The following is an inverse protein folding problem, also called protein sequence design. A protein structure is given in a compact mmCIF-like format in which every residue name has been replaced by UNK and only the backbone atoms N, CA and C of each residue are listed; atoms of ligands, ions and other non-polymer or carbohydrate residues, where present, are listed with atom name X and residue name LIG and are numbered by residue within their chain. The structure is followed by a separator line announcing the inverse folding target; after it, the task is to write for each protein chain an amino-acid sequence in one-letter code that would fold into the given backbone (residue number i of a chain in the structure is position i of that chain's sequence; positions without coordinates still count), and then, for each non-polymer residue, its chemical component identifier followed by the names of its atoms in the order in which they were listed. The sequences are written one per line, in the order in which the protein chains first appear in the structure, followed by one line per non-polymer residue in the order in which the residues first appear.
data_IF_993892184408
#
_entry.id   IF_993892184408
#
_cell.length_a   1.000
_cell.length_b   1.000
_cell.length_c   1.000
_cell.angle_alpha   90.00
_cell.angle_beta   90.00
_cell.angle_gamma   90.00
#
_symmetry.space_group_name_H-M   'P 1'
#
loop_
_entity.id
_entity.type
_entity.pdbx_description
1 polymer ?
#
# COMPACT_ATOMS: atom_id res chain seq x y z
N UNK A 1 2.61 6.48 16.06
CA UNK A 1 1.88 7.47 15.65
C UNK A 1 2.15 8.30 14.15
N UNK A 2 3.00 8.10 13.86
CA UNK A 2 3.42 8.77 12.41
C UNK A 2 2.17 7.76 11.44
N UNK A 3 2.72 6.66 11.18
CA UNK A 3 2.02 5.39 10.30
C UNK A 3 0.31 5.71 10.21
N UNK A 4 0.06 5.05 11.42
CA UNK A 4 -1.88 5.24 11.73
C UNK A 4 -2.57 6.87 11.26
N UNK A 5 -1.44 7.81 11.04
CA UNK A 5 -2.27 9.08 10.62
C UNK A 5 -1.86 9.22 8.95
N UNK A 6 -1.25 8.24 8.52
CA UNK A 6 -1.18 7.81 6.76
C UNK A 6 -2.14 7.46 6.47
N UNK A 7 -1.94 5.81 7.40
CA UNK A 7 -3.64 5.30 6.99
C UNK A 7 -4.71 5.69 6.95
N UNK A 8 -4.54 6.41 7.89
CA UNK A 8 -6.03 7.44 7.88
C UNK A 8 -6.63 8.32 6.75
N UNK A 9 -5.36 8.97 6.51
CA UNK A 9 -5.24 9.84 5.36
C UNK A 9 -5.82 8.95 4.00
N UNK A 10 -4.88 7.82 3.82
CA UNK A 10 -5.54 7.47 3.07
C UNK A 10 -6.75 6.51 2.96
N UNK A 11 -7.27 5.64 3.45
CA UNK A 11 -8.49 5.90 3.51
C UNK A 11 -9.40 6.80 3.09
N UNK A 12 -9.59 7.85 3.71
CA UNK A 12 -10.31 8.78 3.32
C UNK A 12 -10.09 9.46 1.97
N UNK A 13 -8.84 9.16 1.76
CA UNK A 13 -8.52 9.04 0.19
C UNK A 13 -8.95 8.30 -0.60
N UNK A 14 -9.13 7.09 -0.68
CA UNK A 14 -9.44 6.11 -1.09
C UNK A 14 -10.91 6.04 -1.51
N UNK A 15 -11.95 6.11 -0.11
CA UNK A 15 -12.89 6.62 0.04
C UNK A 15 -13.82 7.38 -1.09
N UNK A 16 -12.94 8.60 -1.23
CA UNK A 16 -13.01 9.75 -1.76
C UNK A 16 -13.24 9.42 -3.37
N UNK A 17 -11.91 8.43 -3.64
CA UNK A 17 -11.98 8.18 -5.03
C UNK A 17 -13.20 7.08 -5.81
N UNK A 18 -12.87 6.32 -4.53
CA UNK A 18 -13.62 5.13 -5.03
C UNK A 18 -15.33 5.70 -5.17
N UNK A 19 -16.01 6.51 -4.42
CA UNK A 19 -17.06 7.44 -4.60
C UNK A 19 -17.00 8.47 -5.89
N UNK A 20 -16.00 8.68 -6.13
CA UNK A 20 -15.63 9.49 -7.38
C UNK A 20 -16.01 8.72 -8.79
N UNK A 21 -15.52 7.49 -8.93
CA UNK A 21 -15.46 6.25 -10.13
C UNK A 21 -16.91 5.77 -9.64
N UNK A 22 -17.67 5.68 -8.91
CA UNK A 22 -19.30 5.01 -9.11
C UNK A 22 -19.80 6.31 -9.32
N UNK A 23 -19.88 7.63 -8.97
CA UNK A 23 -20.31 8.72 -9.66
C UNK A 23 -20.56 8.94 -11.07
N UNK A 24 -18.95 9.06 -11.19
CA UNK A 24 -19.09 9.22 -12.95
C UNK A 24 -18.97 8.27 -13.84
N UNK A 25 -18.96 6.86 -13.54
CA UNK A 25 -18.70 5.62 -14.16
C UNK A 25 -17.54 5.25 -15.13
N UNK A 26 -16.57 5.45 -14.09
CA UNK A 26 -15.23 5.59 -15.19
C UNK A 26 -14.06 5.55 -14.29
N UNK A 27 -12.97 4.47 -14.46
CA UNK A 27 -11.77 5.21 -14.13
C UNK A 27 -11.40 5.90 -13.94
N UNK A 28 -10.99 6.37 -12.39
CA UNK A 28 -9.57 7.74 -12.68
C UNK A 28 -8.58 6.77 -12.84
N UNK A 29 -7.47 7.45 -13.58
CA UNK A 29 -6.37 6.89 -14.16
C UNK A 29 -5.13 6.94 -12.90
N UNK A 30 -5.19 8.17 -12.01
CA UNK A 30 -4.35 7.87 -11.29
C UNK A 30 -4.45 7.46 -9.80
N UNK A 31 -5.71 6.73 -9.53
CA UNK A 31 -6.46 5.99 -8.66
C UNK A 31 -5.72 4.73 -8.90
N UNK A 32 -6.42 4.29 -10.10
CA UNK A 32 -5.75 3.01 -10.44
C UNK A 32 -4.22 2.95 -10.32
N UNK A 33 -3.37 3.82 -11.00
CA UNK A 33 -2.18 3.78 -10.82
C UNK A 33 -1.75 3.43 -9.09
N UNK A 34 -2.49 4.34 -7.95
CA UNK A 34 -2.11 3.72 -6.80
C UNK A 34 -2.30 3.04 -6.24
N UNK A 35 -3.37 2.14 -6.54
CA UNK A 35 -4.34 0.73 -6.46
C UNK A 35 -3.23 -0.21 -6.67
N UNK A 36 -2.56 -0.16 -8.23
CA UNK A 36 -1.36 -1.06 -9.05
C UNK A 36 -0.19 -0.71 -7.97
N UNK A 37 0.09 0.06 -7.46
CA UNK A 37 1.57 -0.21 -6.59
C UNK A 37 1.03 -0.53 -5.45
N UNK A 38 0.18 -0.48 -4.93
CA UNK A 38 0.05 -1.03 -3.65
C UNK A 38 -0.48 -2.39 -3.39
N UNK A 39 -1.33 -2.47 -4.34
CA UNK A 39 -1.17 -4.15 -4.98
C UNK A 39 0.39 -4.94 -5.31
N UNK A 40 0.64 -4.48 -5.81
CA UNK A 40 1.92 -5.07 -6.01
C UNK A 40 3.11 -5.01 -4.57
N UNK A 41 2.90 -4.07 -3.99
CA UNK A 41 4.07 -4.34 -3.07
C UNK A 41 3.14 -5.29 -1.79
N UNK A 42 1.80 -5.49 -1.86
CA UNK A 42 1.22 -6.38 -1.06
C UNK A 42 1.85 -8.00 -1.86
N UNK A 43 1.76 -7.67 -2.82
CA UNK A 43 1.82 -9.13 -3.44
C UNK A 43 3.30 -9.49 -2.90
N UNK A 44 4.29 -8.41 -2.86
CA UNK A 44 5.70 -8.61 -3.01
C UNK A 44 6.24 -9.21 -1.31
N UNK A 45 5.55 -8.39 -0.36
CA UNK A 45 5.27 -8.62 0.94
C UNK A 45 4.80 -10.00 1.79
N UNK A 46 3.68 -10.58 0.73
CA UNK A 46 2.88 -11.58 1.63
C UNK A 46 3.10 -12.92 0.94
N UNK A 47 3.76 -12.71 -0.25
CA UNK A 47 4.35 -13.96 -1.31
C UNK A 47 2.89 -14.36 -1.87
N UNK A 48 1.76 -14.29 -1.91
CA UNK A 48 0.39 -14.59 -2.64
C UNK A 48 0.32 -13.59 -3.66
N UNK A 49 0.80 -14.44 -4.80
CA UNK A 49 0.72 -13.72 -6.37
C UNK A 49 -0.84 -13.17 -6.76
N UNK A 50 -1.97 -14.07 -6.20
CA UNK A 50 -2.95 -13.45 -6.33
C UNK A 50 -3.55 -12.25 -5.46
N UNK A 51 -2.62 -11.46 -4.00
CA UNK A 51 -3.50 -10.68 -3.40
C UNK A 51 -3.79 -9.44 -4.24
N UNK A 52 -5.37 -8.87 -4.07
CA UNK A 52 -5.97 -7.72 -4.18
C UNK A 52 -5.97 -7.10 -3.28
N UNK A 53 -6.31 -5.88 -3.54
CA UNK A 53 -6.59 -4.69 -2.15
C UNK A 53 -8.39 -3.99 -2.76
N UNK A 54 -8.97 -3.76 -2.16
CA UNK A 54 -9.97 -3.44 -2.71
C UNK A 54 -10.53 -2.26 -1.47
N UNK A 55 -11.50 -1.28 -1.00
CA UNK A 55 -11.87 -0.29 -0.45
C UNK A 55 -13.07 -0.36 -0.05
N UNK A 56 -14.03 -0.97 0.84
CA UNK A 56 -15.33 -0.86 1.29
C UNK A 56 -15.78 -1.27 2.65
N UNK A 57 -15.84 -0.01 3.01
CA UNK A 57 -16.19 0.64 4.45
C UNK A 57 -14.27 0.87 5.00
N UNK A 58 -13.54 0.03 4.50
CA UNK A 58 -12.19 0.19 4.78
C UNK A 58 -11.28 -0.75 4.00
N UNK A 59 -10.02 -0.69 4.43
CA UNK A 59 -9.13 -1.70 3.44
C UNK A 59 -9.31 -2.93 3.20
N UNK A 60 -9.84 -4.01 2.95
CA UNK A 60 -10.00 -5.48 2.42
C UNK A 60 -9.20 -5.97 0.96
N UNK A 61 -8.35 -6.97 1.88
CA UNK A 61 -7.49 -7.89 0.93
C UNK A 61 -7.90 -9.23 0.87
N UNK A 62 -7.78 -10.13 -0.18
CA UNK A 62 -8.12 -10.90 -0.86
C UNK A 62 -7.15 -11.30 -1.58
N UNK A 63 -6.64 -13.11 -1.38
CA UNK A 63 -6.07 -13.40 -2.03
C UNK A 63 -6.26 -15.09 -1.07
N UNK A 64 -5.17 -16.20 -2.16
CA UNK A 64 -5.46 -17.62 -1.50
C UNK A 64 -4.42 -18.09 -0.93
N UNK A 65 -4.38 -18.58 0.34
CA UNK A 65 -3.31 -19.39 1.04
C UNK A 65 -2.64 -20.09 0.62
N UNK A 66 -1.88 -20.83 1.50
CA UNK A 66 -0.36 -21.83 0.95
C UNK A 66 -1.06 -23.36 1.03
N UNK A 67 -2.78 -23.42 1.78
CA UNK A 67 -3.34 -24.22 1.82
C UNK A 67 -4.86 -24.69 0.65
N UNK A 68 -4.46 -23.79 -0.29
CA UNK A 68 -5.60 -23.53 -1.14
C UNK A 68 -6.96 -22.85 -0.98
N UNK A 69 -7.10 -22.63 0.09
CA UNK A 69 -8.10 -21.59 1.00
C UNK A 69 -8.35 -20.36 -0.12
N UNK A 70 -9.57 -20.06 -0.49
CA UNK A 70 -9.67 -18.56 -0.94
C UNK A 70 -10.37 -17.64 0.57
N UNK A 71 -9.37 -16.80 0.44
CA UNK A 71 -9.74 -15.84 1.49
C UNK A 71 -10.22 -14.81 1.34
N UNK A 72 -11.72 -13.94 1.21
CA UNK A 72 -12.30 -12.75 0.65
C UNK A 72 -12.47 -12.07 1.72
N UNK A 73 -12.10 -10.95 1.19
CA UNK A 73 -12.28 -9.75 1.85
C UNK A 73 -12.08 -9.49 3.17
N UNK A 74 -10.57 -10.29 3.01
CA UNK A 74 -10.41 -9.81 4.83
C UNK A 74 -9.51 -8.45 5.47
N UNK A 75 -9.94 -8.01 6.26
CA UNK A 75 -9.69 -6.47 6.97
C UNK A 75 -8.35 -6.19 6.93
N UNK A 76 -7.96 -5.37 6.44
CA UNK A 76 -6.17 -5.34 6.27
C UNK A 76 -5.79 -4.97 7.50
N UNK A 77 -5.91 -4.97 8.64
CA UNK A 77 -5.77 -4.91 10.13
C UNK A 77 -5.59 -6.36 10.53
N UNK A 78 -6.30 -7.16 9.63
CA UNK A 78 -5.49 -8.68 10.15
C UNK A 78 -4.01 -9.00 9.73
N UNK A 79 -3.49 -7.89 8.88
CA UNK A 79 -1.92 -8.03 8.33
C UNK A 79 -1.01 -7.62 9.65
N UNK A 80 0.35 -8.21 9.35
CA UNK A 80 1.09 -7.92 10.36
C UNK A 80 1.35 -6.21 10.81
N UNK A 81 1.70 -5.89 11.68
CA UNK A 81 1.71 -4.32 11.62
C UNK A 81 3.34 -3.78 10.61
N UNK A 82 4.04 -4.89 11.06
CA UNK A 82 5.29 -4.24 9.57
C UNK A 82 4.84 -4.20 8.06
N UNK A 83 3.98 -5.31 8.04
CA UNK A 83 3.27 -4.71 7.05
C UNK A 83 2.20 -4.07 6.42
N UNK A 84 1.77 -3.36 7.38
CA UNK A 84 1.00 -2.68 7.75
C UNK A 84 1.39 -1.11 7.35
N UNK A 85 2.86 -1.11 8.01
CA UNK A 85 3.86 0.02 8.03
C UNK A 85 4.18 -0.04 6.52
N UNK A 86 4.90 -0.46 6.06
CA UNK A 86 5.58 -0.48 4.80
C UNK A 86 4.29 -0.13 3.70
N UNK A 87 3.51 -0.91 3.87
CA UNK A 87 2.03 -0.48 2.11
C UNK A 87 1.89 1.16 3.22
N UNK A 88 1.69 1.16 3.91
CA UNK A 88 0.98 2.10 4.60
C UNK A 88 1.82 3.60 4.03
N UNK A 89 2.99 3.66 3.88
CA UNK A 89 4.32 4.18 3.78
C UNK A 89 4.59 4.50 2.10
N UNK A 90 4.68 2.92 1.39
CA UNK A 90 4.55 3.02 -0.23
C UNK A 90 3.14 4.15 -0.24
N UNK A 91 1.99 3.66 -0.41
CA UNK A 91 1.00 4.27 -0.32
C UNK A 91 0.80 5.45 -0.13
N UNK A 92 1.61 6.00 0.64
CA UNK A 92 1.44 7.71 0.82
C UNK A 92 2.31 8.36 0.12
N UNK A 93 3.29 7.68 -0.26
CA UNK A 93 4.41 8.16 -1.53
C UNK A 93 3.49 8.34 -2.88
N UNK A 94 3.10 6.65 -3.25
CA UNK A 94 2.33 6.74 -4.15
C UNK A 94 1.06 8.23 -4.55
N UNK A 95 0.09 7.94 -3.28
CA UNK A 95 -0.96 9.39 -3.74
C UNK A 95 -0.02 10.28 -3.84
N UNK A 96 1.01 11.28 -2.89
CA UNK A 96 1.34 11.89 -3.00
C UNK A 96 1.99 12.57 -4.55
N UNK A 97 2.37 11.39 -5.55
CA UNK A 97 3.23 11.33 -6.74
C UNK A 97 1.90 11.55 -7.99
N UNK A 98 1.01 10.74 -7.17
CA UNK A 98 -0.50 10.96 -7.90
C UNK A 98 -1.28 12.22 -8.39
N UNK A 99 -1.29 12.63 -7.34
CA UNK A 99 -2.18 14.05 -6.45
C UNK A 99 -1.32 15.56 -7.08
N UNK A 100 0.06 15.27 -7.09
CA UNK A 100 1.09 16.25 -7.52
C UNK A 100 0.67 16.40 -9.08
N UNK A 101 1.01 15.47 -9.89
CA UNK A 101 1.08 15.18 -11.28
C UNK A 101 -0.20 14.27 -12.02
N UNK A 102 -1.21 14.95 -11.70
CA UNK A 102 -2.57 14.63 -12.27
C UNK A 102 -2.31 14.51 -13.76
N UNK A 103 -1.45 14.92 -14.81
CA UNK A 103 -1.54 15.27 -15.39
C UNK A 103 -0.18 14.15 -16.57
N UNK A 104 0.25 13.30 -15.54
CA UNK A 104 0.89 11.78 -15.82
C UNK A 104 -0.28 10.60 -15.34
N UNK A 105 -1.74 10.81 -15.39
CA UNK A 105 -2.61 9.82 -15.42
C UNK A 105 -2.17 8.87 -14.85
N UNK A 106 -2.11 7.11 -14.99
CA UNK A 106 -1.97 6.03 -14.92
C UNK A 106 -0.31 6.17 -14.62
N UNK A 107 0.17 6.93 -15.05
CA UNK A 107 2.05 7.18 -15.22
C UNK A 107 2.32 7.42 -13.98
N UNK A 108 1.45 8.61 -13.35
CA UNK A 108 2.03 9.49 -12.57
C UNK A 108 3.12 8.68 -11.36
N UNK A 109 3.23 7.32 -11.11
CA UNK A 109 3.76 6.89 -10.36
C UNK A 109 5.60 6.56 -11.10
N UNK A 110 5.01 5.75 -11.83
CA UNK A 110 6.43 5.33 -12.88
C UNK A 110 6.96 6.34 -13.14
N UNK A 111 6.98 7.80 -13.58
CA UNK A 111 7.25 8.90 -14.52
C UNK A 111 8.00 9.86 -13.41
N UNK A 112 6.89 10.05 -12.36
CA UNK A 112 7.70 11.26 -11.32
C UNK A 112 8.90 10.90 -10.47
N UNK A 113 9.77 11.58 -11.08
CA UNK A 113 11.04 11.69 -10.45
C UNK A 113 10.91 12.27 -9.39
N UNK A 114 11.75 11.76 -8.02
CA UNK A 114 11.72 12.58 -6.80
C UNK A 114 12.95 11.68 -5.70
N UNK A 115 12.82 12.38 -4.72
CA UNK A 115 13.53 11.97 -3.59
C UNK A 115 12.83 12.28 -2.65
N UNK A 116 13.00 10.98 -1.62
CA UNK A 116 12.28 10.35 -0.12
C UNK A 116 13.01 10.45 0.48
N UNK A 117 12.85 11.45 1.30
CA UNK A 117 13.47 11.32 3.08
C UNK A 117 12.75 10.41 3.76
N UNK A 118 13.37 9.22 4.31
CA UNK A 118 12.56 8.50 5.27
C UNK A 118 13.66 8.67 6.35
N UNK A 119 12.86 9.10 7.27
CA UNK A 119 13.50 9.14 8.69
C UNK A 119 13.10 7.77 9.80
N UNK A 120 14.16 7.60 10.60
CA UNK A 120 13.47 6.97 11.66
C UNK A 120 13.43 5.58 10.74
N UNK A 121 13.87 4.49 9.69
CA UNK A 121 13.54 3.43 9.21
C UNK A 121 13.71 2.44 9.91
N UNK A 122 14.41 2.13 11.14
CA UNK A 122 14.34 1.51 11.73
C UNK A 122 13.09 0.97 12.62
N UNK A 123 12.60 2.33 12.78
CA UNK A 123 11.00 2.25 14.28
C UNK A 123 9.93 2.13 12.94
N UNK A 124 9.97 1.92 11.09
CA UNK A 124 9.08 1.20 10.63
C UNK A 124 9.17 -0.34 9.90
N UNK A 125 10.15 -0.50 10.52
CA UNK A 125 10.54 -2.06 9.79
C UNK A 125 9.94 -3.04 11.12
N UNK A 126 9.59 -4.08 10.28
CA UNK A 126 9.48 -5.33 11.19
C UNK A 126 10.35 -5.45 12.03
N UNK A 127 10.07 -6.06 13.60
CA UNK A 127 10.97 -6.63 14.63
C UNK A 127 12.15 -7.76 14.24
N UNK A 128 11.22 -8.30 13.63
CA UNK A 128 12.30 -9.86 12.76
C UNK A 128 13.19 -9.40 11.94
N UNK A 129 13.36 -8.26 11.27
CA UNK A 129 14.15 -7.50 10.60
C UNK A 129 14.97 -6.28 11.40
N UNK A 130 14.68 -6.09 12.24
CA UNK A 130 15.63 -5.10 13.22
C UNK A 130 17.23 -5.72 14.04
N UNK A 131 17.15 -7.27 13.63
CA UNK A 131 17.95 -8.04 13.94
C UNK A 131 19.05 -7.96 12.96
N UNK A 132 20.02 -7.00 13.20
CA UNK A 132 21.52 -7.44 12.91
C UNK A 132 21.76 -9.10 13.61
N UNK A 133 22.45 -9.52 12.76
CA UNK A 133 23.18 -11.00 13.04
C UNK A 133 24.65 -10.48 13.23
N UNK A 134 25.28 -9.94 14.34
CA UNK A 134 26.94 -9.08 14.59
C UNK A 134 27.69 -10.28 14.26
N UNK A 135 27.47 -11.64 13.74
CA UNK A 135 28.24 -12.67 13.40
C UNK A 135 28.60 -12.91 12.96
N UNK A 136 29.18 -12.59 11.40
CA UNK A 136 29.51 -13.20 10.66
C UNK A 136 30.92 -12.61 9.99
N UNK A 137 31.58 -11.81 9.82
CA UNK A 137 32.78 -11.58 9.68
C UNK A 137 33.94 -11.94 10.40
N UNK A 138 34.17 -12.91 10.94
CA UNK A 138 35.51 -14.14 11.28
C UNK A 138 36.32 -14.70 10.44
#
# INVERSE_FOLDING_TARGET
MSSEVSIKKMSVWFEKMTAREYRKGTVIPEFRAVRRVVTDCLRLLTGFDDASIAYDGGFVVSYTASDGTYMEDQPFETLSDGYRVVIGLVADIARRMAQLNPFLAEQAVARTPGVVLIDEVDLHLHPKWQGEDPGRFA
#
